data_IF_328362145409
#
_entry.id   IF_328362145409
#
_cell.length_a   1.000
_cell.length_b   1.000
_cell.length_c   1.000
_cell.angle_alpha   90.00
_cell.angle_beta   90.00
_cell.angle_gamma   90.00
#
_symmetry.space_group_name_H-M   'P 1'
#
loop_
_entity.id
_entity.type
_entity.pdbx_description
1 polymer ?
#
# COMPACT_ATOMS: atom_id res chain seq x y z
N UNK A 1 12.25 -26.02 -15.43
CA UNK A 1 11.44 -25.16 -16.62
C UNK A 1 10.16 -25.76 -16.78
N UNK A 2 8.99 -25.31 -16.49
CA UNK A 2 7.94 -25.77 -17.03
C UNK A 2 7.18 -25.12 -18.35
N UNK A 3 7.41 -25.47 -19.12
CA UNK A 3 6.57 -25.11 -20.61
C UNK A 3 4.80 -25.46 -20.31
N UNK A 4 4.02 -24.52 -19.89
CA UNK A 4 2.73 -24.87 -20.19
C UNK A 4 2.45 -23.98 -21.63
N UNK A 5 1.99 -25.18 -22.24
CA UNK A 5 1.27 -24.52 -23.67
C UNK A 5 0.11 -23.95 -23.29
N UNK A 6 0.22 -22.71 -23.28
CA UNK A 6 -1.03 -21.64 -23.63
C UNK A 6 -1.06 -21.46 -24.54
N UNK A 7 -2.75 -21.08 -25.39
CA UNK A 7 -2.59 -20.51 -26.49
C UNK A 7 -2.34 -18.94 -26.24
N UNK A 8 -1.94 -18.54 -27.74
CA UNK A 8 -1.57 -17.12 -27.39
C UNK A 8 -2.19 -15.89 -26.95
N UNK A 9 -3.68 -16.10 -27.50
CA UNK A 9 -4.50 -15.17 -26.70
C UNK A 9 -4.42 -14.91 -24.79
N UNK A 10 -4.56 -16.20 -24.67
CA UNK A 10 -4.33 -16.42 -23.10
C UNK A 10 -2.45 -15.66 -22.69
N UNK A 11 -1.73 -16.10 -23.13
CA UNK A 11 -0.17 -15.38 -23.01
C UNK A 11 -0.36 -14.27 -23.28
N UNK A 12 -1.18 -13.30 -23.99
CA UNK A 12 -1.27 -11.98 -24.62
C UNK A 12 -2.06 -11.23 -23.03
N UNK A 13 -3.11 -11.99 -22.71
CA UNK A 13 -3.96 -11.80 -21.56
C UNK A 13 -3.42 -11.86 -20.47
N UNK A 14 -2.36 -12.55 -19.74
CA UNK A 14 -1.30 -12.91 -18.66
C UNK A 14 -0.94 -12.08 -18.32
N UNK A 15 0.32 -11.50 -19.75
CA UNK A 15 1.18 -10.73 -19.75
C UNK A 15 0.77 -9.25 -19.43
N UNK A 16 -0.16 -9.23 -20.30
CA UNK A 16 -0.86 -7.52 -19.96
C UNK A 16 -1.60 -7.33 -18.49
N UNK A 17 -2.08 -8.20 -17.67
CA UNK A 17 -2.15 -8.13 -16.45
C UNK A 17 -0.70 -7.94 -15.97
N UNK A 18 0.16 -8.63 -15.76
CA UNK A 18 0.96 -8.90 -15.04
C UNK A 18 1.95 -7.29 -15.51
N UNK A 19 1.77 -6.48 -16.34
CA UNK A 19 2.66 -5.26 -16.80
C UNK A 19 1.44 -4.36 -16.21
N UNK A 20 0.30 -4.26 -16.79
CA UNK A 20 -0.93 -3.41 -15.80
C UNK A 20 -0.89 -3.39 -13.82
N UNK A 21 -0.74 -4.57 -13.56
CA UNK A 21 -0.36 -4.75 -11.99
C UNK A 21 0.95 -3.88 -11.58
N UNK A 22 1.89 -4.57 -12.30
CA UNK A 22 3.28 -3.77 -11.88
C UNK A 22 3.70 -2.01 -12.19
N UNK A 23 2.32 -1.23 -13.23
CA UNK A 23 2.44 -0.36 -13.21
C UNK A 23 1.65 0.12 -11.93
N UNK A 24 0.04 -0.43 -11.43
CA UNK A 24 -0.24 -0.23 -10.24
C UNK A 24 0.70 -0.46 -9.12
N UNK A 25 1.62 -1.21 -9.27
CA UNK A 25 1.93 -1.32 -7.65
C UNK A 25 3.09 0.16 -8.03
N UNK A 26 4.12 0.12 -9.11
CA UNK A 26 4.81 1.95 -8.99
C UNK A 26 4.28 2.72 -9.03
N UNK A 27 3.08 2.86 -9.54
CA UNK A 27 2.04 4.08 -9.18
C UNK A 27 1.78 4.43 -7.68
N UNK A 28 1.63 3.24 -7.41
CA UNK A 28 1.49 3.02 -5.18
C UNK A 28 2.64 3.61 -4.54
N UNK A 29 3.42 2.81 -5.05
CA UNK A 29 4.97 3.26 -4.68
C UNK A 29 5.55 4.90 -4.94
N UNK A 30 4.81 5.33 -6.13
CA UNK A 30 5.06 6.95 -6.30
C UNK A 30 4.34 7.76 -5.98
N UNK A 31 3.25 7.35 -5.41
CA UNK A 31 2.30 8.27 -4.62
C UNK A 31 2.35 8.26 -3.12
N UNK A 32 3.09 7.02 -2.79
CA UNK A 32 3.37 6.90 -0.99
C UNK A 32 4.05 7.73 -1.04
N UNK A 33 4.66 9.27 0.02
CA UNK A 33 5.28 9.53 -0.15
C UNK A 33 6.15 8.98 1.45
N UNK A 34 6.31 7.87 1.39
CA UNK A 34 7.26 6.54 2.11
C UNK A 34 8.34 6.02 1.98
N UNK A 35 9.40 5.72 1.79
CA UNK A 35 10.22 4.92 1.31
C UNK A 35 9.50 3.65 1.80
N UNK A 36 9.31 2.54 1.32
CA UNK A 36 8.61 1.51 1.53
C UNK A 36 10.09 0.35 1.72
N UNK A 37 10.13 -0.73 2.94
CA UNK A 37 11.11 -1.70 2.56
C UNK A 37 10.23 -3.10 2.20
N UNK A 38 11.61 -3.66 1.46
CA UNK A 38 11.14 -4.86 0.93
C UNK A 38 12.49 -5.82 1.48
N UNK A 39 11.86 -7.00 1.76
CA UNK A 39 13.36 -8.35 1.47
C UNK A 39 12.87 -9.14 0.54
N UNK A 40 14.30 -9.64 0.74
CA UNK A 40 13.84 -11.12 -0.70
C UNK A 40 13.63 -12.55 0.62
N UNK A 41 12.83 -13.07 0.06
CA UNK A 41 12.61 -14.42 0.40
C UNK A 41 13.40 -15.46 0.07
N UNK A 42 13.52 -16.78 0.84
CA UNK A 42 14.26 -18.19 0.43
C UNK A 42 14.20 -18.18 -0.80
N UNK A 43 12.94 -18.38 -1.76
CA UNK A 43 12.97 -18.42 -3.17
C UNK A 43 13.24 -17.66 -3.75
N UNK A 44 14.04 -16.43 -3.33
CA UNK A 44 14.06 -15.37 -4.56
C UNK A 44 12.99 -14.32 -4.63
N UNK A 45 11.63 -14.79 -4.00
CA UNK A 45 10.78 -13.36 -4.47
C UNK A 45 10.75 -11.99 -3.78
N UNK A 46 10.39 -11.51 -3.85
CA UNK A 46 10.45 -9.77 -3.34
C UNK A 46 9.08 -9.68 -2.76
N UNK A 47 9.63 -9.92 -0.86
CA UNK A 47 8.17 -9.69 -0.24
C UNK A 47 8.32 -8.24 0.17
N UNK A 48 7.43 -6.94 0.70
CA UNK A 48 7.26 -6.13 1.26
C UNK A 48 7.48 -6.43 2.66
N UNK A 49 8.21 -6.01 3.39
CA UNK A 49 8.37 -6.42 4.81
C UNK A 49 7.76 -5.14 5.84
N UNK A 50 7.51 -3.76 5.18
CA UNK A 50 7.56 -2.82 6.48
C UNK A 50 5.63 -3.08 6.89
N UNK A 51 5.95 -2.16 7.78
CA UNK A 51 4.25 -1.68 8.07
C UNK A 51 3.37 -0.95 7.16
N UNK A 52 2.12 -1.61 7.25
CA UNK A 52 1.11 -0.43 6.88
C UNK A 52 0.63 0.48 7.77
N UNK A 53 1.39 1.47 8.33
CA UNK A 53 0.28 2.40 9.01
C UNK A 53 -0.16 3.68 8.76
N UNK A 54 -1.07 4.49 9.83
CA UNK A 54 -0.88 6.19 9.88
C UNK A 54 0.22 7.11 10.26
N UNK A 55 1.13 5.88 11.87
CA UNK A 55 2.70 6.29 11.50
C UNK A 55 3.41 6.33 10.01
N UNK A 56 3.25 5.34 9.23
CA UNK A 56 4.35 5.65 8.11
C UNK A 56 3.47 6.36 6.64
N UNK A 57 2.26 6.21 7.03
CA UNK A 57 1.22 7.09 5.68
C UNK A 57 1.01 8.45 6.12
N UNK A 58 1.13 9.08 4.82
CA UNK A 58 0.39 10.49 5.02
C UNK A 58 -1.69 10.38 4.57
N UNK A 59 -2.17 10.22 5.30
CA UNK A 59 -3.57 10.15 5.95
C UNK A 59 -4.26 11.67 5.61
N UNK A 60 -5.13 11.63 4.69
CA UNK A 60 -6.07 12.91 4.86
C UNK A 60 -7.48 13.15 4.47
N UNK A 61 -7.99 13.19 5.59
CA UNK A 61 -9.64 13.07 5.01
C UNK A 61 -9.96 14.10 3.98
N UNK A 62 -10.66 13.20 2.76
CA UNK A 62 -11.14 13.72 1.40
C UNK A 62 -11.78 14.96 1.41
N UNK A 63 -12.86 15.00 2.53
CA UNK A 63 -13.79 16.19 2.27
C UNK A 63 -13.19 17.57 3.04
N UNK A 64 -13.05 16.90 4.90
CA UNK A 64 -12.25 18.00 5.62
C UNK A 64 -10.97 18.58 5.52
N UNK A 65 -10.52 17.90 4.81
CA UNK A 65 -8.00 17.58 4.82
C UNK A 65 -8.06 17.38 6.15
N UNK A 66 -8.53 16.96 7.19
CA UNK A 66 -8.05 16.55 8.45
C UNK A 66 -7.14 15.72 8.22
N UNK A 67 -5.69 15.92 9.32
CA UNK A 67 -5.15 15.31 9.35
C UNK A 67 -5.27 13.76 10.11
N UNK A 68 -4.91 12.75 9.11
CA UNK A 68 -5.16 11.00 10.29
C UNK A 68 -4.43 10.27 10.29
N UNK A 69 -2.86 11.39 10.55
CA UNK A 69 -1.40 10.29 10.35
C UNK A 69 -0.75 11.04 11.47
N UNK A 70 0.35 10.36 11.71
CA UNK A 70 1.10 11.32 12.56
C UNK A 70 1.64 12.42 12.55
N UNK A 71 1.66 13.04 11.88
CA UNK A 71 1.82 14.40 11.53
C UNK A 71 0.39 15.07 12.73
N UNK A 72 -0.06 14.55 13.15
CA UNK A 72 -1.18 15.31 14.31
C UNK A 72 0.07 15.41 15.42
N UNK A 73 0.93 14.69 15.57
CA UNK A 73 1.70 14.41 16.87
C UNK A 73 2.66 15.26 16.35
N UNK A 74 3.65 15.08 15.34
CA UNK A 74 4.43 16.14 15.03
C UNK A 74 4.54 17.64 15.08
N UNK A 75 2.85 17.90 14.66
CA UNK A 75 2.49 19.44 14.44
C UNK A 75 1.70 19.73 15.68
N UNK A 76 2.03 19.10 17.06
CA UNK A 76 0.77 19.27 17.87
C UNK A 76 -0.49 19.50 17.62
N UNK A 77 -0.95 19.09 16.74
CA UNK A 77 -2.47 18.93 16.48
C UNK A 77 -3.70 18.08 17.13
N UNK A 78 -2.90 17.27 18.39
CA UNK A 78 -4.16 16.65 19.43
C UNK A 78 -4.53 15.57 18.83
N UNK A 79 -6.03 14.79 19.69
CA UNK A 79 -6.09 13.65 19.20
C UNK A 79 -6.29 12.48 18.21
N UNK A 80 -4.81 12.04 18.24
CA UNK A 80 -4.22 10.80 18.02
C UNK A 80 -4.59 10.01 17.78
N UNK A 81 -4.77 9.10 18.72
CA UNK A 81 -5.37 8.03 18.87
C UNK A 81 -7.19 7.96 18.40
N UNK A 82 -7.79 9.04 18.74
CA UNK A 82 -9.24 8.89 18.09
C UNK A 82 -9.00 8.84 16.52
N UNK A 83 -8.14 9.59 15.87
CA UNK A 83 -7.93 9.59 14.66
C UNK A 83 -7.70 8.44 13.93
N UNK A 84 -6.97 7.52 14.81
CA UNK A 84 -6.24 5.98 14.32
C UNK A 84 -7.34 5.17 14.31
N UNK A 85 -8.30 5.14 15.55
CA UNK A 85 -9.66 4.75 15.17
C UNK A 85 -10.65 5.34 14.30
N UNK A 86 -10.64 6.31 13.83
CA UNK A 86 -11.55 6.47 12.57
C UNK A 86 -10.92 6.35 11.67
N UNK A 87 -9.35 6.18 11.07
CA UNK A 87 -9.26 5.15 10.21
C UNK A 87 -9.53 3.59 9.97
N UNK A 88 -9.08 2.73 11.60
CA UNK A 88 -9.44 1.58 11.93
C UNK A 88 -10.89 1.24 10.99
N UNK A 89 -11.65 2.19 11.67
CA UNK A 89 -12.71 1.97 11.77
C UNK A 89 -13.09 1.82 9.96
N UNK A 90 -12.94 3.14 9.27
CA UNK A 90 -13.38 3.25 8.07
C UNK A 90 -12.46 2.08 7.38
N UNK A 91 -11.77 1.61 7.54
CA UNK A 91 -11.15 -0.05 6.81
C UNK A 91 -11.71 -0.80 7.49
N UNK A 92 -12.70 -0.91 8.10
CA UNK A 92 -13.48 -2.27 8.79
C UNK A 92 -12.64 -3.22 10.26
N UNK A 93 -11.68 -2.78 10.25
CA UNK A 93 -10.74 -3.67 11.01
C UNK A 93 -11.01 -3.29 12.75
N UNK A 94 -11.32 -4.48 13.45
CA UNK A 94 -12.08 -4.42 14.86
C UNK A 94 -11.01 -3.53 16.04
N UNK A 95 -11.15 -2.97 17.12
CA UNK A 95 -10.79 -2.47 17.76
C UNK A 95 -10.49 -2.92 19.25
#
# INVERSE_FOLDING_TARGET
MVILPLPPLALDVLFTFNIVLSLIVLMAVFYVARPLEFGVFHDGSIVLGDEFSPDGCRLWDKDTKKKMDKDRFRQGLGDVIEAYEEVANRLGVPL
#
